data_IF_737313503976
#
_entry.id   IF_737313503976
#
_cell.length_a   1.000
_cell.length_b   1.000
_cell.length_c   1.000
_cell.angle_alpha   90.00
_cell.angle_beta   90.00
_cell.angle_gamma   90.00
#
_symmetry.space_group_name_H-M   'P 1'
#
loop_
_entity.id
_entity.type
_entity.pdbx_description
1 polymer ?
#
# COMPACT_ATOMS: atom_id res chain seq x y z
N UNK A 1 -22.94 9.60 20.19
CA UNK A 1 -22.05 9.97 19.05
C UNK A 1 -20.61 10.09 19.09
N UNK A 2 -20.04 8.95 19.57
CA UNK A 2 -18.35 9.94 20.42
C UNK A 2 -18.06 10.78 19.43
N UNK A 3 -17.26 11.87 20.09
CA UNK A 3 -16.79 13.28 19.16
C UNK A 3 -15.54 12.43 18.82
N UNK A 4 -15.42 12.64 17.32
CA UNK A 4 -13.82 12.29 16.63
C UNK A 4 -13.04 12.84 17.26
N UNK A 5 -11.54 12.48 17.93
CA UNK A 5 -10.55 13.27 17.90
C UNK A 5 -9.20 13.68 16.44
N UNK A 6 -8.95 14.97 16.99
CA UNK A 6 -8.76 15.63 15.99
C UNK A 6 -7.29 15.82 16.77
N UNK A 7 -6.46 16.42 15.44
CA UNK A 7 -4.90 16.67 15.71
C UNK A 7 -4.10 17.76 14.47
N UNK A 8 -3.35 18.65 14.45
CA UNK A 8 -2.89 18.90 13.03
C UNK A 8 -1.72 18.37 13.05
N UNK A 9 -1.13 18.28 11.64
CA UNK A 9 0.07 18.00 11.49
C UNK A 9 0.94 18.61 9.91
N UNK A 10 2.18 18.72 9.78
CA UNK A 10 2.67 19.41 8.98
C UNK A 10 2.44 17.97 7.58
N UNK A 11 1.93 18.62 6.37
CA UNK A 11 2.35 17.79 5.20
C UNK A 11 3.71 17.66 4.55
N UNK A 12 4.48 16.93 5.01
CA UNK A 12 6.33 16.97 4.40
C UNK A 12 6.25 16.55 3.17
N UNK A 13 5.64 15.19 2.44
CA UNK A 13 5.63 14.79 1.06
C UNK A 13 4.87 14.14 1.10
N UNK A 14 4.53 13.94 -0.57
CA UNK A 14 3.64 12.79 -0.71
C UNK A 14 4.33 11.68 -1.85
N UNK A 15 3.99 10.45 -1.33
CA UNK A 15 4.27 9.33 -2.66
C UNK A 15 3.23 8.91 -3.10
N UNK A 16 3.38 8.54 -4.37
CA UNK A 16 2.62 7.90 -4.85
C UNK A 16 2.68 6.17 -4.98
N UNK A 17 1.70 5.57 -4.21
CA UNK A 17 1.45 3.94 -4.68
C UNK A 17 1.06 3.30 -5.64
N UNK A 18 1.31 2.01 -6.09
CA UNK A 18 0.39 1.71 -7.05
C UNK A 18 -0.10 0.74 -6.25
N UNK A 19 -1.16 0.15 -6.55
CA UNK A 19 -2.10 -0.72 -5.89
C UNK A 19 -2.14 -1.78 -6.83
N UNK A 20 -2.39 -3.44 -6.75
CA UNK A 20 -2.66 -4.49 -7.44
C UNK A 20 -3.79 -4.76 -9.09
N UNK A 21 -4.39 -3.72 -9.15
CA UNK A 21 -5.07 -3.29 -10.25
C UNK A 21 -4.44 -2.21 -11.17
N UNK A 22 -3.19 -1.06 -10.55
CA UNK A 22 -2.63 -0.35 -11.30
C UNK A 22 -2.94 1.29 -10.42
N UNK A 23 -4.09 0.90 -9.96
CA UNK A 23 -4.15 2.01 -9.86
C UNK A 23 -3.59 3.24 -8.75
N UNK A 24 -3.46 4.65 -8.81
CA UNK A 24 -2.43 5.31 -7.94
C UNK A 24 -3.00 6.04 -7.08
N UNK A 25 -2.47 5.52 -5.89
CA UNK A 25 -2.94 6.16 -4.79
C UNK A 25 -1.73 7.55 -4.21
N UNK A 26 -2.07 8.48 -3.66
CA UNK A 26 -1.10 9.35 -3.55
C UNK A 26 -1.96 9.27 -1.50
N UNK A 27 -0.24 9.67 -1.31
CA UNK A 27 0.25 9.10 0.35
C UNK A 27 0.64 9.78 0.87
N UNK A 28 -0.07 11.01 1.45
CA UNK A 28 0.90 12.04 2.15
C UNK A 28 1.65 11.52 3.90
N UNK A 29 2.84 12.04 3.70
CA UNK A 29 3.93 11.80 4.43
C UNK A 29 3.94 12.96 5.18
N UNK A 30 2.98 12.91 6.68
CA UNK A 30 2.97 14.13 7.72
C UNK A 30 4.45 14.17 9.05
N UNK A 31 4.29 15.14 9.57
CA UNK A 31 5.18 14.99 10.56
C UNK A 31 4.41 13.53 11.84
N UNK A 32 5.03 12.86 12.07
CA UNK A 32 4.39 12.03 13.00
C UNK A 32 4.18 12.88 14.18
N UNK A 33 2.42 12.53 14.46
CA UNK A 33 1.73 13.02 14.93
C UNK A 33 0.48 11.80 16.09
N UNK A 34 0.20 12.15 17.67
CA UNK A 34 -0.39 10.94 18.55
C UNK A 34 -1.88 11.47 17.95
N UNK A 35 -2.73 10.50 18.20
CA UNK A 35 -4.01 10.61 17.14
C UNK A 35 -4.99 9.66 17.70
N UNK A 36 -5.19 9.49 19.00
CA UNK A 36 -6.62 8.96 19.16
C UNK A 36 -5.71 7.77 19.66
N UNK A 37 -4.29 7.31 20.43
CA UNK A 37 -3.44 6.46 20.98
C UNK A 37 -2.96 5.47 20.05
N UNK A 38 -2.79 6.43 18.78
CA UNK A 38 -1.75 5.26 17.71
C UNK A 38 -0.87 6.87 17.09
N UNK A 39 0.58 6.72 17.11
CA UNK A 39 1.28 7.60 15.76
C UNK A 39 0.87 7.62 14.57
N UNK A 40 0.30 8.88 13.62
CA UNK A 40 0.28 8.90 12.24
C UNK A 40 1.47 10.01 11.36
N UNK A 41 2.21 8.70 10.92
CA UNK A 41 2.84 9.69 10.20
C UNK A 41 2.50 9.47 8.54
N UNK A 42 1.35 8.61 8.04
CA UNK A 42 1.22 8.53 6.77
C UNK A 42 -0.20 8.51 6.27
N UNK A 43 -1.02 9.06 5.57
CA UNK A 43 -2.37 9.03 5.43
C UNK A 43 -2.51 9.37 3.38
N UNK A 44 -3.80 8.28 3.68
CA UNK A 44 -4.10 8.06 1.87
C UNK A 44 -4.93 10.14 2.06
N UNK A 45 -4.28 10.26 0.73
CA UNK A 45 -5.20 10.98 -0.17
C UNK A 45 -5.92 10.45 -1.38
N UNK A 46 -6.88 9.87 -1.20
CA UNK A 46 -7.74 9.29 -2.21
C UNK A 46 -6.95 9.35 -3.21
N UNK A 47 -7.38 10.49 -4.24
CA UNK A 47 -6.63 10.67 -5.71
C UNK A 47 -6.78 11.92 -6.01
N UNK A 48 -6.48 12.58 -7.25
CA UNK A 48 -6.14 13.56 -7.44
C UNK A 48 -7.40 15.09 -7.18
N UNK A 49 -8.85 14.81 -7.51
CA UNK A 49 -9.46 14.99 -7.31
C UNK A 49 -9.85 15.92 -5.69
N UNK A 50 -9.53 14.54 -4.75
CA UNK A 50 -9.00 15.06 -3.51
C UNK A 50 -8.33 15.96 -3.13
N UNK A 51 -7.04 16.11 -3.42
CA UNK A 51 -6.33 16.82 -3.14
C UNK A 51 -6.43 18.30 -3.95
N UNK A 52 -7.12 18.49 -4.52
CA UNK A 52 -7.78 19.54 -5.60
C UNK A 52 -8.68 19.96 -4.94
N UNK A 53 -9.81 18.95 -4.49
CA UNK A 53 -11.43 19.94 -4.21
C UNK A 53 -11.02 20.50 -2.51
N UNK A 54 -9.83 20.30 -2.06
CA UNK A 54 -8.97 20.66 -0.48
C UNK A 54 -7.75 21.61 -1.03
N UNK A 55 -7.32 21.92 -1.71
CA UNK A 55 -6.43 22.73 -2.03
C UNK A 55 -4.86 22.44 -0.82
N UNK A 56 -4.94 21.32 -1.11
CA UNK A 56 -3.75 20.78 -0.19
C UNK A 56 -2.68 20.52 -1.07
N UNK A 57 -1.59 21.33 -0.02
CA UNK A 57 -0.49 21.58 -0.59
C UNK A 57 0.80 20.75 -0.10
N UNK A 58 1.98 20.41 -0.23
CA UNK A 58 3.11 19.97 0.38
C UNK A 58 3.83 21.38 1.25
N UNK A 59 4.07 21.29 2.61
CA UNK A 59 4.45 22.12 3.42
C UNK A 59 2.86 22.52 4.50
N UNK A 60 1.81 22.29 4.03
CA UNK A 60 0.09 22.79 4.64
C UNK A 60 0.33 22.04 6.07
N UNK A 61 -0.25 22.74 7.14
CA UNK A 61 -0.75 22.25 8.43
C UNK A 61 -2.22 21.72 7.72
N UNK A 62 -2.50 20.55 7.72
CA UNK A 62 -3.45 19.69 8.08
C UNK A 62 -4.21 19.60 9.06
N UNK A 63 -5.56 19.60 9.13
CA UNK A 63 -6.57 18.77 10.26
C UNK A 63 -6.39 17.37 9.66
N UNK A 64 -6.41 16.58 10.86
CA UNK A 64 -6.37 15.34 10.64
C UNK A 64 -7.48 14.53 11.95
N UNK A 65 -8.54 13.65 11.20
CA UNK A 65 -9.31 13.13 11.93
C UNK A 65 -8.97 11.79 12.44
N UNK A 66 -9.63 10.71 13.21
CA UNK A 66 -9.95 9.52 13.47
C UNK A 66 -11.51 9.33 14.46
N UNK A 67 -12.07 8.83 13.82
CA UNK A 67 -13.52 8.12 14.31
C UNK A 67 -13.29 6.98 15.01
N UNK A 68 -12.90 6.86 16.14
CA UNK A 68 -12.95 5.57 16.73
C UNK A 68 -11.56 5.11 16.30
N UNK A 69 -12.02 3.63 16.10
CA UNK A 69 -10.96 2.47 15.59
C UNK A 69 -10.62 2.61 13.85
N UNK A 70 -11.20 3.82 13.01
CA UNK A 70 -11.38 4.12 11.77
C UNK A 70 -10.00 4.69 11.37
N UNK A 71 -9.58 4.32 10.10
CA UNK A 71 -8.39 4.93 9.48
C UNK A 71 -8.24 6.30 9.93
N UNK A 72 -7.32 7.15 10.25
CA UNK A 72 -7.02 8.41 10.29
C UNK A 72 -7.23 8.46 8.89
N UNK A 73 -7.62 9.98 8.43
CA UNK A 73 -7.88 10.97 7.27
C UNK A 73 -7.85 12.82 7.13
N UNK A 74 -7.29 12.95 6.65
CA UNK A 74 -7.54 14.43 6.12
C UNK A 74 -8.42 15.33 6.56
N UNK A 75 -9.05 16.12 6.82
CA UNK A 75 -10.05 16.61 6.79
C UNK A 75 -10.19 18.16 5.64
N UNK A 76 -9.19 18.89 6.29
CA UNK A 76 -8.85 19.57 5.54
C UNK A 76 -7.36 20.42 5.80
N UNK A 77 -6.88 20.90 4.28
CA UNK A 77 -5.65 22.43 5.15
C UNK A 77 -6.22 23.45 5.95
N UNK A 78 -4.94 23.57 5.78
CA UNK A 78 -5.20 25.27 7.27
C UNK A 78 -4.47 26.25 6.33
N UNK A 79 -5.00 26.97 4.75
CA UNK A 79 -4.43 28.22 4.43
C UNK A 79 -4.08 29.11 5.37
N UNK A 80 -4.72 29.41 6.73
CA UNK A 80 -4.44 30.53 7.50
C UNK A 80 -2.92 30.50 7.75
N UNK A 81 -2.44 28.92 7.96
CA UNK A 81 -1.20 28.69 8.47
C UNK A 81 -0.48 28.50 7.60
N UNK A 82 -0.63 29.24 5.96
CA UNK A 82 0.63 28.91 5.04
C UNK A 82 1.54 30.31 5.19
N UNK A 83 2.79 29.61 4.77
CA UNK A 83 3.87 30.81 5.09
C UNK A 83 4.55 31.49 3.38
N UNK A 84 3.28 30.68 2.46
CA UNK A 84 4.16 31.11 0.97
C UNK A 84 5.03 30.05 0.27
N UNK A 85 5.78 29.18 0.95
CA UNK A 85 6.96 28.14 1.06
C UNK A 85 6.04 27.20 0.48
N UNK A 86 4.80 27.08 0.61
CA UNK A 86 4.22 25.65 0.19
C UNK A 86 3.87 25.46 -1.37
N UNK A 87 3.97 23.93 -2.00
CA UNK A 87 4.41 23.22 -2.79
C UNK A 87 3.01 22.78 -3.33
N UNK A 88 2.50 22.95 -5.17
CA UNK A 88 1.57 22.35 -5.18
C UNK A 88 1.85 20.93 -5.28
N UNK A 89 1.08 20.25 -5.13
CA UNK A 89 1.13 18.41 -5.43
C UNK A 89 0.77 18.19 -6.92
N UNK A 90 2.32 18.07 -7.41
CA UNK A 90 1.83 17.73 -8.97
C UNK A 90 1.46 16.17 -8.68
N UNK A 91 0.58 16.07 -9.65
CA UNK A 91 -0.06 13.86 -9.69
C UNK A 91 0.55 13.80 -10.90
N UNK A 92 1.66 12.58 -10.81
CA UNK A 92 2.34 11.73 -12.02
C UNK A 92 1.43 11.94 -13.23
N UNK A 93 2.11 11.74 -14.43
CA UNK A 93 1.96 11.66 -15.76
C UNK A 93 2.40 10.26 -15.89
N UNK A 94 3.35 9.57 -15.89
CA UNK A 94 3.99 8.23 -16.01
C UNK A 94 3.91 7.63 -14.85
N UNK A 95 3.33 6.48 -14.57
CA UNK A 95 3.92 5.18 -13.85
C UNK A 95 5.34 5.50 -12.64
N UNK A 96 5.40 5.41 -11.60
CA UNK A 96 6.58 5.93 -10.72
C UNK A 96 7.32 4.55 -10.93
N UNK A 97 6.64 3.18 -11.25
CA UNK A 97 7.85 2.33 -11.13
C UNK A 97 8.20 1.77 -12.51
N UNK A 98 7.20 1.63 -13.46
CA UNK A 98 7.40 1.22 -14.92
C UNK A 98 7.31 2.21 -15.70
N UNK A 99 7.58 3.66 -15.75
CA UNK A 99 7.61 5.13 -16.41
C UNK A 99 6.50 4.75 -17.89
N UNK A 100 5.65 3.73 -17.79
CA UNK A 100 4.06 4.21 -18.72
C UNK A 100 3.40 4.79 -18.08
N UNK A 101 3.09 5.78 -19.61
CA UNK A 101 2.02 6.92 -19.84
C UNK A 101 0.93 6.30 -18.91
N UNK A 102 0.61 7.31 -17.26
CA UNK A 102 -1.02 6.50 -17.08
C UNK A 102 -2.57 6.59 -18.13
N UNK A 103 -2.97 6.34 -17.51
CA UNK A 103 -4.78 6.39 -17.93
C UNK A 103 -5.53 6.47 -17.04
N UNK A 104 -6.71 7.35 -17.41
CA UNK A 104 -7.83 7.77 -16.65
C UNK A 104 -8.76 6.84 -17.62
N UNK A 105 -9.48 6.48 -16.80
CA UNK A 105 -11.19 5.55 -17.32
C UNK A 105 -12.07 6.45 -17.11
N UNK A 106 -12.47 6.49 -18.23
CA UNK A 106 -13.86 7.81 -18.35
C UNK A 106 -15.42 7.44 -16.79
N UNK A 107 -15.48 8.03 -15.89
CA UNK A 107 -15.91 8.03 -14.63
C UNK A 107 -15.61 7.55 -13.73
N UNK A 108 -14.13 7.44 -14.05
CA UNK A 108 -13.46 6.88 -12.86
C UNK A 108 -12.44 8.22 -12.09
N UNK A 109 -12.18 8.33 -10.50
CA UNK A 109 -11.62 9.02 -10.22
C UNK A 109 -10.17 9.02 -10.28
N UNK A 110 -9.61 7.50 -10.30
CA UNK A 110 -8.31 6.99 -10.02
C UNK A 110 -7.63 7.08 -11.57
N UNK A 111 -6.46 7.46 -11.53
CA UNK A 111 -5.20 6.79 -12.49
C UNK A 111 -4.67 5.98 -12.38
N UNK A 112 -4.69 5.18 -13.80
CA UNK A 112 -3.98 3.55 -13.55
C UNK A 112 -2.66 3.28 -14.67
N UNK A 113 -1.54 2.70 -14.14
CA UNK A 113 -0.86 2.11 -14.91
C UNK A 113 -1.56 1.03 -15.60
N UNK A 114 -1.58 0.90 -17.32
CA UNK A 114 -2.27 0.03 -17.92
C UNK A 114 -0.79 -1.11 -18.16
N UNK A 115 -0.02 -0.86 -17.87
CA UNK A 115 1.24 -2.14 -17.89
C UNK A 115 0.81 -3.21 -17.34
N UNK A 116 0.81 -4.77 -17.59
CA UNK A 116 0.29 -6.01 -16.85
C UNK A 116 1.28 -5.88 -16.60
N UNK A 117 2.72 -5.93 -16.76
CA UNK A 117 3.77 -6.20 -16.63
C UNK A 117 4.74 -5.45 -15.61
N UNK A 118 4.11 -4.10 -15.18
CA UNK A 118 4.35 -3.37 -14.11
C UNK A 118 5.10 -4.72 -12.81
N UNK A 119 6.17 -4.53 -12.67
CA UNK A 119 6.84 -4.93 -11.47
C UNK A 119 5.99 -4.59 -9.84
N UNK A 120 5.78 -3.32 -9.79
CA UNK A 120 4.85 -3.16 -8.24
C UNK A 120 3.32 -3.70 -8.74
N UNK A 121 2.40 -3.80 -9.69
CA UNK A 121 1.68 -4.46 -10.03
C UNK A 121 1.72 -6.18 -9.50
N UNK A 122 2.71 -6.65 -9.70
CA UNK A 122 2.96 -8.32 -9.53
C UNK A 122 3.12 -8.25 -8.41
N UNK A 123 4.26 -7.78 -7.59
CA UNK A 123 4.02 -7.44 -6.22
C UNK A 123 3.43 -7.53 -5.08
N UNK A 124 2.23 -6.23 -5.93
CA UNK A 124 0.74 -6.00 -5.23
C UNK A 124 0.15 -6.78 -4.99
N UNK A 125 -0.09 -7.36 -6.01
CA UNK A 125 -0.86 -9.55 -6.50
C UNK A 125 -0.43 -10.02 -5.61
N UNK A 126 0.97 -10.46 -5.57
CA UNK A 126 1.43 -11.63 -4.73
C UNK A 126 1.46 -10.94 -3.21
N UNK A 127 1.54 -9.83 -2.47
CA UNK A 127 0.96 -9.30 -1.64
C UNK A 127 -0.41 -9.93 -1.00
N UNK A 128 -1.45 -9.24 -1.57
CA UNK A 128 -2.25 -9.44 -1.99
C UNK A 128 -2.98 -11.40 -1.94
N UNK A 129 -2.39 -11.66 -2.18
CA UNK A 129 -3.10 -13.35 -2.90
C UNK A 129 -2.20 -13.85 -1.26
N UNK A 130 -1.19 -13.34 -0.51
CA UNK A 130 -0.52 -13.86 0.20
C UNK A 130 -1.22 -13.58 1.95
N UNK A 131 -2.05 -12.55 1.44
CA UNK A 131 -2.45 -11.84 2.88
C UNK A 131 -3.37 -12.32 3.69
N UNK A 132 -3.85 -12.37 4.84
CA UNK A 132 -4.95 -12.74 5.28
C UNK A 132 -6.48 -13.09 4.73
N UNK A 133 -7.04 -11.90 4.13
CA UNK A 133 -8.81 -11.53 3.60
C UNK A 133 -8.20 -12.70 2.41
N UNK A 134 -6.56 -13.10 1.67
CA UNK A 134 -7.28 -14.07 0.49
C UNK A 134 -6.36 -15.87 1.09
N UNK A 135 -4.97 -16.47 1.05
CA UNK A 135 -4.69 -17.32 0.90
C UNK A 135 -4.13 -17.34 2.42
N UNK A 136 -4.22 -16.26 3.41
CA UNK A 136 -3.07 -16.23 4.82
C UNK A 136 -2.15 -17.52 4.84
N UNK A 137 -1.11 -16.57 4.18
CA UNK A 137 0.33 -17.22 4.26
C UNK A 137 1.03 -16.82 5.28
N UNK A 138 0.86 -17.20 6.88
CA UNK A 138 2.33 -16.70 7.72
C UNK A 138 3.48 -16.80 7.00
N UNK A 139 4.33 -15.40 7.52
CA UNK A 139 5.60 -15.15 7.46
C UNK A 139 5.92 -14.39 5.93
N UNK A 140 4.59 -14.73 4.98
CA UNK A 140 4.76 -13.98 3.88
C UNK A 140 4.10 -12.57 3.59
N UNK A 141 5.07 -11.85 5.03
CA UNK A 141 4.32 -10.24 4.52
C UNK A 141 5.27 -9.77 3.72
N UNK A 142 4.78 -8.29 3.14
CA UNK A 142 5.47 -7.56 2.19
C UNK A 142 6.69 -7.37 1.96
N UNK A 143 7.39 -6.93 3.06
CA UNK A 143 8.94 -7.37 3.44
C UNK A 143 9.41 -8.64 2.52
N UNK A 144 8.83 -10.02 2.76
CA UNK A 144 9.55 -10.94 2.63
C UNK A 144 8.86 -11.42 1.09
N UNK A 145 7.69 -10.61 0.50
CA UNK A 145 7.90 -10.95 -0.78
C UNK A 145 8.22 -9.64 -1.43
N UNK A 146 8.54 -8.65 -1.12
CA UNK A 146 9.55 -7.74 -2.27
C UNK A 146 11.23 -8.19 -1.48
N UNK A 147 11.57 -9.12 -0.76
CA UNK A 147 12.93 -9.71 -1.01
C UNK A 147 13.18 -10.75 -1.84
N UNK A 148 11.98 -12.03 -1.95
CA UNK A 148 12.46 -13.14 -2.48
C UNK A 148 12.11 -12.73 -4.38
N UNK A 149 11.33 -11.86 -4.40
CA UNK A 149 10.85 -11.26 -5.65
C UNK A 149 12.02 -10.52 -6.56
N UNK A 150 12.80 -9.28 -5.44
CA UNK A 150 13.83 -9.43 -5.82
C UNK A 150 15.24 -10.32 -6.71
N UNK A 151 15.41 -11.19 -5.28
CA UNK A 151 16.61 -12.56 -5.90
C UNK A 151 15.48 -13.37 -6.58
N UNK A 152 14.49 -12.72 -7.68
CA UNK A 152 14.34 -13.76 -8.51
C UNK A 152 13.65 -15.17 -8.34
N UNK A 153 13.00 -14.92 -6.90
CA UNK A 153 12.57 -16.72 -6.65
C UNK A 153 10.84 -16.46 -6.94
N UNK A 154 10.39 -15.47 -6.94
CA UNK A 154 8.85 -15.03 -6.78
C UNK A 154 8.77 -14.23 -7.79
N UNK A 155 8.06 -14.31 -8.92
CA UNK A 155 7.50 -13.58 -10.01
C UNK A 155 6.07 -13.76 -10.62
N UNK A 156 5.55 -14.58 -10.30
CA UNK A 156 3.87 -14.95 -10.26
C UNK A 156 3.72 -15.74 -8.72
N UNK A 157 1.98 -15.84 -8.62
CA UNK A 157 1.66 -16.42 -7.56
C UNK A 157 2.00 -18.39 -7.56
N UNK A 158 2.47 -19.04 -8.27
CA UNK A 158 2.53 -20.18 -8.16
C UNK A 158 4.17 -20.46 -7.75
N UNK A 159 4.86 -19.49 -7.96
CA UNK A 159 6.47 -19.65 -7.36
C UNK A 159 6.44 -19.75 -5.98
N UNK A 160 5.26 -18.95 -5.38
CA UNK A 160 5.12 -18.92 -3.89
C UNK A 160 5.27 -20.17 -3.07
N UNK A 161 4.62 -21.46 -4.02
CA UNK A 161 4.17 -22.85 -3.61
C UNK A 161 5.17 -23.98 -4.11
N UNK A 162 6.41 -23.11 -4.73
CA UNK A 162 7.72 -23.70 -4.75
C UNK A 162 8.92 -23.58 -4.59
N UNK A 163 8.69 -22.32 -3.39
CA UNK A 163 9.94 -22.28 -2.46
C UNK A 163 11.02 -22.79 -2.36
N UNK A 164 12.18 -22.83 -2.33
CA UNK A 164 13.49 -23.47 -1.52
C UNK A 164 13.36 -23.02 -0.54
N UNK A 165 12.70 -23.79 0.72
CA UNK A 165 13.46 -23.73 1.83
C UNK A 165 14.74 -23.92 2.80
N UNK A 166 15.30 -24.69 1.87
CA UNK A 166 16.86 -24.76 2.61
C UNK A 166 17.64 -23.74 2.29
N UNK A 167 17.30 -23.13 1.08
CA UNK A 167 17.69 -21.35 0.33
C UNK A 167 17.45 -20.59 1.47
N UNK A 168 15.83 -20.36 1.72
CA UNK A 168 15.40 -19.38 2.48
C UNK A 168 16.01 -19.61 4.07
N UNK A 169 16.28 -20.52 4.70
CA UNK A 169 16.86 -21.11 5.90
C UNK A 169 18.39 -20.71 6.06
N UNK A 170 19.09 -20.26 5.00
CA UNK A 170 20.39 -19.61 4.96
C UNK A 170 20.32 -18.46 4.32
N UNK A 171 19.29 -17.61 4.19
CA UNK A 171 19.07 -16.36 4.03
C UNK A 171 18.99 -15.47 5.28
N UNK A 172 20.01 -13.84 5.29
CA UNK A 172 20.10 -13.26 6.06
C UNK A 172 18.61 -12.64 6.61
N UNK A 173 18.74 -12.91 8.29
CA UNK A 173 16.99 -12.63 8.58
C UNK A 173 15.99 -13.73 9.00
N UNK A 174 16.70 -14.91 7.95
CA UNK A 174 15.80 -15.83 8.02
C UNK A 174 16.72 -17.30 9.42
N UNK A 175 16.12 -18.11 9.07
CA UNK A 175 16.85 -19.16 10.04
C UNK A 175 15.91 -20.33 9.86
N UNK A 176 16.07 -21.77 9.87
CA UNK A 176 15.80 -23.22 10.26
C UNK A 176 14.38 -22.85 11.01
N UNK A 177 13.93 -22.61 11.63
CA UNK A 177 12.55 -22.56 12.25
C UNK A 177 11.44 -21.26 11.52
N UNK A 178 11.94 -20.04 11.03
CA UNK A 178 11.46 -19.41 10.30
C UNK A 178 10.93 -20.21 8.93
N UNK A 179 11.57 -20.81 8.36
CA UNK A 179 11.65 -21.64 7.03
C UNK A 179 10.68 -22.71 7.14
N UNK A 180 10.58 -23.04 8.16
CA UNK A 180 9.89 -24.54 8.55
C UNK A 180 8.52 -23.88 8.77
N UNK A 181 8.04 -22.75 9.35
CA UNK A 181 7.20 -21.91 9.44
C UNK A 181 6.73 -21.73 8.82
N UNK A 182 7.21 -21.47 7.85
CA UNK A 182 6.38 -20.63 6.34
C UNK A 182 6.23 -22.06 5.26
N UNK A 183 7.25 -22.82 5.18
CA UNK A 183 6.61 -24.45 4.45
C UNK A 183 5.91 -24.80 4.83
N UNK A 184 5.72 -25.15 6.55
CA UNK A 184 3.85 -25.28 7.05
C UNK A 184 2.99 -24.20 6.73
N UNK A 185 3.06 -23.04 6.91
CA UNK A 185 1.98 -21.92 6.52
C UNK A 185 1.47 -22.48 5.10
N UNK A 186 2.34 -22.48 4.10
CA UNK A 186 2.07 -22.87 2.02
C UNK A 186 1.54 -24.29 2.35
N UNK A 187 1.67 -25.09 3.19
CA UNK A 187 1.37 -26.37 2.84
C UNK A 187 -0.44 -26.44 3.52
N UNK A 188 -0.88 -25.41 4.75
CA UNK A 188 -1.62 -25.60 5.36
C UNK A 188 -2.66 -24.68 3.98
N UNK A 189 -1.85 -23.21 3.27
CA UNK A 189 -2.62 -22.61 2.72
C UNK A 189 -2.83 -23.82 1.05
N UNK A 190 -2.39 -24.58 0.82
CA UNK A 190 -3.16 -25.13 -0.26
C UNK A 190 -4.35 -26.03 -0.26
N UNK A 191 -4.72 -25.95 1.50
CA UNK A 191 -5.66 -27.29 2.08
C UNK A 191 -6.92 -25.69 2.00
N UNK A 192 -6.64 -24.08 1.84
CA UNK A 192 -7.98 -23.16 1.47
C UNK A 192 -9.17 -23.64 0.75
N UNK A 193 -10.52 -23.39 1.02
CA UNK A 193 -11.15 -23.38 0.02
C UNK A 193 -11.36 -22.59 -1.14
N UNK A 194 -11.80 -23.01 -2.17
CA UNK A 194 -11.39 -22.84 -4.01
C UNK A 194 -12.06 -21.25 -3.69
N UNK A 195 -13.21 -20.90 -2.92
CA UNK A 195 -13.25 -19.26 -3.01
C UNK A 195 -12.39 -18.38 -2.87
N UNK A 196 -11.35 -18.66 -1.55
CA UNK A 196 -10.23 -17.99 -1.02
C UNK A 196 -9.09 -17.90 -2.17
N UNK A 197 -9.26 -18.50 -2.69
CA UNK A 197 -7.96 -19.08 -4.37
C UNK A 197 -8.78 -17.98 -5.35
N UNK A 198 -10.07 -18.23 -5.56
CA UNK A 198 -10.86 -17.48 -6.35
C UNK A 198 -10.44 -15.74 -6.32
N UNK A 199 -11.03 -15.15 -4.49
CA UNK A 199 -10.65 -13.87 -4.36
C UNK A 199 -9.18 -13.79 -4.26
N UNK A 200 -8.50 -14.22 -4.00
CA UNK A 200 -6.71 -14.04 -4.19
C UNK A 200 -6.67 -13.60 -5.60
N UNK A 201 -6.96 -14.09 -6.58
CA UNK A 201 -7.27 -14.01 -7.99
C UNK A 201 -7.49 -12.49 -8.64
N UNK A 202 -8.66 -11.51 -7.36
CA UNK A 202 -9.59 -10.65 -7.72
C UNK A 202 -10.39 -11.27 -8.53
N UNK A 203 -11.29 -12.15 -8.52
CA UNK A 203 -12.02 -12.92 -9.23
C UNK A 203 -13.36 -12.58 -8.18
N UNK A 204 -14.46 -11.77 -8.58
CA UNK A 204 -15.73 -11.54 -7.58
C UNK A 204 -16.84 -12.90 -8.35
#
# INVERSE_FOLDING_TARGET
>A
KFQAKQATSRLINVEFQIGKMGAITPVAKVEPVQLAGVTVGSISLHNEEFIQSRDIMIGDMVLLERAGDVIPYIVKALPDLRTGNEKPIEFPTNCPSCHTPLVRIQGEAAWRCPNEKCGEKIIQKLIFHVSKDAMDIDGMGESNIRKFHELGWINNMADIYNLDFDAIANLEGFGKKSAENLKSAILKAKKNPIHRFLHSLSIH
#
